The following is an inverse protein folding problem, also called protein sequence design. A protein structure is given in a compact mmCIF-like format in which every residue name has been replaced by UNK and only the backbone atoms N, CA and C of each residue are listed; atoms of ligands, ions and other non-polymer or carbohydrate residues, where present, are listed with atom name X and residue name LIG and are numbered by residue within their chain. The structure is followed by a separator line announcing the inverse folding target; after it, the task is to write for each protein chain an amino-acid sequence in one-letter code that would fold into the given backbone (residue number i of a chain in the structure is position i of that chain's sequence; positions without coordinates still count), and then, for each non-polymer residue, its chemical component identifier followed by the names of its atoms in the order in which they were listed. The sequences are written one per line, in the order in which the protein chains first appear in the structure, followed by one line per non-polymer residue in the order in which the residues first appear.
data_IF_630954514030
#
_entry.id   IF_630954514030
#
_cell.length_a   1.000
_cell.length_b   1.000
_cell.length_c   1.000
_cell.angle_alpha   90.00
_cell.angle_beta   90.00
_cell.angle_gamma   90.00
#
_symmetry.space_group_name_H-M   'P 1'
#
loop_
_entity.id
_entity.type
_entity.pdbx_description
1 polymer ?
#
# COMPACT_ATOMS: atom_id res chain seq x y z
N UNK A 1 -5.13 -8.13 31.33
CA UNK A 1 -5.11 -9.87 31.11
C UNK A 1 -3.72 -9.52 30.23
N UNK A 2 -3.63 -9.07 28.62
CA UNK A 2 -2.63 -9.18 27.51
C UNK A 2 -1.25 -8.40 27.98
N UNK A 3 -1.09 -7.56 28.80
CA UNK A 3 0.57 -7.06 29.77
C UNK A 3 0.54 -7.81 30.83
N UNK A 4 0.21 -8.88 30.98
CA UNK A 4 0.35 -10.03 32.26
C UNK A 4 1.59 -11.19 31.33
N UNK A 5 1.25 -11.40 30.17
CA UNK A 5 2.16 -12.45 29.50
C UNK A 5 3.82 -11.65 28.89
N UNK A 6 4.22 -13.39 29.42
CA UNK A 6 5.60 -12.91 29.33
C UNK A 6 6.23 -12.81 27.60
N UNK A 7 5.33 -13.52 26.75
CA UNK A 7 5.85 -12.99 25.87
C UNK A 7 5.12 -11.68 24.91
N UNK A 8 4.24 -11.40 25.33
CA UNK A 8 3.90 -10.13 25.30
C UNK A 8 5.47 -9.11 25.43
N UNK A 9 5.83 -8.99 26.46
CA UNK A 9 7.18 -7.87 26.77
C UNK A 9 7.92 -8.79 26.19
N UNK A 10 8.19 -9.78 25.53
CA UNK A 10 9.43 -10.41 25.10
C UNK A 10 9.33 -9.58 23.37
N UNK A 11 8.08 -9.75 22.98
CA UNK A 11 7.88 -9.24 21.61
C UNK A 11 8.34 -8.12 21.49
N UNK A 12 7.51 -7.05 22.49
CA UNK A 12 7.69 -5.20 22.72
C UNK A 12 9.19 -5.29 22.63
N UNK A 13 10.09 -6.08 23.54
CA UNK A 13 11.54 -5.57 23.58
C UNK A 13 11.84 -5.98 22.07
N UNK A 14 11.53 -6.92 21.49
CA UNK A 14 12.23 -7.14 20.26
C UNK A 14 11.92 -6.22 19.12
N UNK A 15 10.54 -5.75 18.84
CA UNK A 15 10.50 -4.97 18.12
C UNK A 15 10.96 -3.73 18.62
N UNK A 16 11.25 -2.87 19.76
CA UNK A 16 11.72 -1.81 20.28
C UNK A 16 13.11 -2.10 20.15
N UNK A 17 14.03 -2.97 20.18
CA UNK A 17 15.18 -3.11 20.02
C UNK A 17 15.54 -3.03 18.65
N UNK A 18 15.01 -3.58 17.48
CA UNK A 18 14.68 -3.47 16.07
C UNK A 18 14.37 -2.07 15.55
N UNK A 19 13.76 -1.29 15.98
CA UNK A 19 12.89 -0.34 15.94
C UNK A 19 14.36 1.18 16.46
N UNK A 20 14.56 0.79 17.61
CA UNK A 20 15.88 1.66 17.79
C UNK A 20 17.15 1.17 16.83
N UNK A 21 17.40 -0.24 16.71
CA UNK A 21 19.00 -0.35 15.68
C UNK A 21 18.48 0.18 14.10
N UNK A 22 17.48 0.12 13.54
CA UNK A 22 16.62 1.01 12.46
C UNK A 22 16.64 2.13 12.29
N UNK A 23 16.79 3.15 13.67
CA UNK A 23 16.53 4.30 13.67
C UNK A 23 17.76 4.68 13.80
N UNK A 24 18.68 4.12 14.28
CA UNK A 24 20.30 4.68 14.48
C UNK A 24 20.80 4.66 13.24
N UNK A 25 19.84 3.13 12.39
CA UNK A 25 20.65 3.51 11.12
C UNK A 25 19.84 4.65 9.84
N UNK A 26 18.90 5.03 10.21
CA UNK A 26 18.27 5.99 9.59
C UNK A 26 19.08 7.47 10.08
N UNK A 27 19.65 7.88 11.10
CA UNK A 27 20.65 8.78 11.57
C UNK A 27 21.44 8.93 10.50
N UNK A 28 22.19 7.47 10.30
CA UNK A 28 23.45 7.35 9.64
C UNK A 28 23.57 7.41 8.29
N UNK A 29 22.15 7.57 7.82
CA UNK A 29 21.66 7.76 6.34
C UNK A 29 21.65 6.07 5.41
N UNK A 30 21.87 4.99 6.60
CA UNK A 30 21.81 3.59 5.89
C UNK A 30 20.37 3.67 5.50
N UNK A 31 19.91 3.04 3.90
CA UNK A 31 18.91 2.37 3.34
C UNK A 31 18.10 1.50 4.55
N UNK A 32 18.74 0.75 5.03
CA UNK A 32 18.49 -0.44 5.57
C UNK A 32 17.59 0.10 7.07
N UNK A 33 17.12 1.29 6.82
CA UNK A 33 16.25 2.32 7.54
C UNK A 33 14.56 1.96 7.12
N UNK A 34 14.51 1.36 6.33
CA UNK A 34 13.33 1.79 5.48
C UNK A 34 12.50 0.31 5.99
N UNK A 35 13.02 -0.69 6.50
CA UNK A 35 12.66 -1.58 7.64
C UNK A 35 11.58 -1.32 8.96
N UNK A 36 11.75 0.42 9.52
CA UNK A 36 11.02 1.12 10.35
C UNK A 36 9.52 1.25 9.40
N UNK A 37 9.18 1.25 8.04
CA UNK A 37 7.51 0.98 8.06
C UNK A 37 6.96 -0.21 8.17
N UNK A 38 7.82 -1.61 8.25
CA UNK A 38 7.33 -3.24 8.77
C UNK A 38 7.13 -2.71 10.19
N UNK A 39 8.05 -2.45 10.99
CA UNK A 39 8.39 -1.91 12.33
C UNK A 39 6.68 -1.34 13.04
N UNK A 40 6.65 -0.28 12.34
CA UNK A 40 5.80 0.76 12.76
C UNK A 40 4.07 -0.13 12.42
N UNK A 41 4.32 -0.91 10.83
CA UNK A 41 3.35 -1.55 10.64
C UNK A 41 2.86 -2.64 11.85
N UNK A 42 3.54 -3.29 12.09
CA UNK A 42 3.26 -4.24 13.60
C UNK A 42 3.18 -3.69 14.53
N UNK A 43 3.83 -2.66 14.69
CA UNK A 43 3.13 -1.97 16.14
C UNK A 43 1.70 -1.46 16.50
N UNK A 44 1.52 -0.94 15.58
CA UNK A 44 0.14 -0.14 14.41
C UNK A 44 -0.72 -1.67 14.39
N UNK A 45 -0.85 -2.53 14.34
CA UNK A 45 -1.97 -3.44 13.33
C UNK A 45 -1.81 -4.53 14.90
N UNK A 46 -0.87 -5.42 16.02
CA UNK A 46 -0.31 -6.00 16.85
C UNK A 46 -0.53 -5.57 18.15
N UNK A 47 -0.04 -4.08 19.04
CA UNK A 47 0.73 -4.00 19.36
C UNK A 47 -0.88 -3.08 20.16
N UNK A 48 -1.09 -2.04 19.49
CA UNK A 48 -1.73 -0.68 19.85
C UNK A 48 -3.52 -0.95 19.90
N UNK A 49 -3.75 -1.78 19.43
CA UNK A 49 -5.18 -2.43 19.57
C UNK A 49 -5.64 -2.53 21.19
N UNK A 50 -4.68 -4.03 21.99
CA UNK A 50 -5.00 -4.10 23.19
C UNK A 50 -4.96 -3.24 24.28
N UNK A 51 -4.77 -2.11 24.19
CA UNK A 51 -4.76 -0.63 25.04
C UNK A 51 -6.18 0.12 24.53
N UNK A 52 -6.66 -0.04 22.79
CA UNK A 52 -7.56 0.62 22.90
C UNK A 52 -8.96 0.10 23.08
N UNK A 53 -9.32 -1.15 23.29
CA UNK A 53 -9.73 -2.66 23.08
C UNK A 53 -9.81 -2.97 24.16
N UNK A 54 -9.36 -3.49 25.44
CA UNK A 54 -8.89 -4.45 26.22
C UNK A 54 -10.23 -5.37 26.90
N UNK A 55 -11.51 -4.89 26.81
CA UNK A 55 -12.48 -6.11 27.01
C UNK A 55 -12.48 -7.38 25.94
N UNK A 56 -12.31 -6.81 24.42
CA UNK A 56 -12.29 -7.77 23.62
C UNK A 56 -11.29 -9.14 23.72
N UNK A 57 -10.38 -8.75 24.78
CA UNK A 57 -9.62 -10.04 24.91
C UNK A 57 -10.02 -10.49 26.39
N UNK A 58 -10.74 -10.27 26.61
CA UNK A 58 -11.23 -10.87 28.47
C UNK A 58 -12.03 -12.23 27.76
N UNK A 59 -12.51 -12.76 26.55
CA UNK A 59 -12.98 -13.78 26.66
C UNK A 59 -11.90 -15.15 26.04
N UNK A 60 -10.62 -14.41 25.57
CA UNK A 60 -9.57 -15.24 25.29
C UNK A 60 -8.84 -15.96 25.81
N UNK A 61 -8.36 -17.21 25.76
CA UNK A 61 -7.77 -17.91 26.37
C UNK A 61 -6.42 -17.26 27.11
N UNK A 62 -5.55 -17.17 28.18
CA UNK A 62 -4.19 -16.39 27.98
C UNK A 62 -2.73 -16.99 27.18
N UNK A 63 -3.12 -18.54 27.22
CA UNK A 63 -2.54 -19.14 26.76
C UNK A 63 -2.60 -19.23 24.59
N UNK A 64 -3.18 -18.45 23.82
CA UNK A 64 -3.43 -18.20 22.63
C UNK A 64 -2.72 -16.84 22.57
N UNK A 65 -3.29 -15.99 23.74
CA UNK A 65 -2.39 -14.70 23.80
C UNK A 65 -1.04 -14.52 23.77
N UNK A 66 -0.31 -15.53 24.80
CA UNK A 66 0.28 -15.75 24.56
C UNK A 66 1.33 -16.46 23.61
N UNK A 67 0.64 -17.24 22.72
CA UNK A 67 1.58 -18.17 21.49
C UNK A 67 1.35 -17.16 20.43
N UNK A 68 0.54 -16.19 20.27
CA UNK A 68 -0.01 -15.11 19.84
C UNK A 68 0.98 -14.21 19.15
N UNK A 69 1.55 -13.50 20.73
CA UNK A 69 2.88 -12.70 20.80
C UNK A 69 4.32 -13.37 20.86
N UNK A 70 4.24 -14.46 21.26
CA UNK A 70 5.76 -15.65 20.10
C UNK A 70 5.39 -15.81 18.80
N UNK A 71 4.50 -15.91 18.01
CA UNK A 71 4.36 -15.96 16.42
C UNK A 71 4.94 -14.38 16.29
N UNK A 72 4.34 -13.31 17.11
CA UNK A 72 4.85 -12.15 16.36
C UNK A 72 6.98 -11.77 16.75
N UNK A 73 7.14 -12.25 17.83
CA UNK A 73 8.28 -12.22 17.86
C UNK A 73 9.16 -13.49 16.69
N UNK A 74 8.74 -14.15 16.67
CA UNK A 74 9.21 -15.27 14.95
C UNK A 74 9.12 -14.22 14.38
N UNK A 75 8.07 -13.40 13.87
CA UNK A 75 7.75 -12.47 12.53
C UNK A 75 9.06 -12.09 12.32
N UNK A 76 9.06 -11.17 13.48
CA UNK A 76 10.41 -10.31 13.99
C UNK A 76 11.36 -10.47 13.50
N UNK A 77 12.06 -11.55 14.33
CA UNK A 77 13.40 -12.39 14.16
C UNK A 77 13.28 -12.90 12.62
N UNK A 78 12.86 -13.57 12.11
CA UNK A 78 12.43 -13.92 10.68
C UNK A 78 12.49 -13.17 9.60
N UNK A 79 11.88 -11.79 9.97
CA UNK A 79 12.41 -10.94 9.04
C UNK A 79 13.65 -9.79 9.48
N UNK A 80 13.65 -9.86 10.22
CA UNK A 80 15.25 -9.23 10.24
C UNK A 80 16.22 -10.00 10.07
N UNK A 81 16.14 -11.36 9.90
CA UNK A 81 17.31 -12.36 9.30
C UNK A 81 17.26 -12.69 7.91
N UNK A 82 15.90 -12.39 7.09
CA UNK A 82 16.22 -12.45 5.86
C UNK A 82 16.31 -11.00 4.96
N UNK A 83 15.75 -9.92 5.84
CA UNK A 83 16.15 -8.41 5.06
C UNK A 83 17.07 -8.61 4.04
N UNK A 84 18.64 -8.77 4.77
CA UNK A 84 19.93 -8.36 4.36
C UNK A 84 19.98 -9.29 3.38
N UNK A 85 19.19 -10.38 3.23
CA UNK A 85 19.39 -11.69 2.00
C UNK A 85 18.81 -10.72 0.52
N UNK A 86 17.15 -10.76 1.09
CA UNK A 86 16.26 -10.33 0.48
C UNK A 86 17.04 -8.53 -0.68
N UNK A 87 17.35 -7.90 0.65
CA UNK A 87 18.28 -6.72 -0.15
C UNK A 87 19.23 -6.68 -0.94
N UNK A 88 20.45 -7.91 -0.84
CA UNK A 88 21.45 -8.25 -1.58
C UNK A 88 20.65 -8.85 -2.64
N UNK A 89 19.48 -9.60 -2.59
CA UNK A 89 19.16 -10.31 -3.92
C UNK A 89 18.77 -9.22 -4.67
N UNK A 90 17.55 -8.41 -3.82
CA UNK A 90 17.15 -7.33 -4.91
C UNK A 90 17.53 -6.03 -5.52
N UNK A 91 18.91 -5.93 -4.77
CA UNK A 91 19.95 -4.64 -5.35
C UNK A 91 21.12 -4.88 -6.44
N UNK A 92 21.23 -6.69 -5.84
CA UNK A 92 21.91 -6.96 -7.00
C UNK A 92 21.49 -7.43 -8.22
N UNK A 93 20.38 -6.91 -9.10
CA UNK A 93 20.00 -6.79 -10.13
C UNK A 93 19.85 -6.10 -10.58
N UNK A 94 21.34 -5.91 -11.68
CA UNK A 94 21.60 -5.31 -12.54
C UNK A 94 20.41 -4.47 -13.36
N UNK A 95 20.38 -2.88 -13.02
CA UNK A 95 19.37 -2.92 -14.11
C UNK A 95 19.81 -2.65 -15.57
N UNK A 96 18.76 -2.46 -16.63
CA UNK A 96 18.52 -2.46 -18.16
C UNK A 96 18.06 -0.98 -17.23
N UNK A 97 18.79 0.53 -17.56
CA UNK A 97 18.63 1.53 -17.47
C UNK A 97 17.50 2.04 -16.63
N UNK A 98 18.53 2.55 -15.70
CA UNK A 98 18.22 3.78 -14.55
C UNK A 98 18.52 5.37 -15.82
N UNK A 99 17.73 5.61 -16.45
CA UNK A 99 17.97 6.49 -17.60
C UNK A 99 18.10 8.06 -16.69
N UNK A 100 19.11 8.40 -17.22
CA UNK A 100 19.66 9.63 -16.26
C UNK A 100 18.20 10.99 -16.77
N UNK A 101 17.67 11.05 -17.45
CA UNK A 101 16.75 11.87 -18.32
C UNK A 101 15.40 12.29 -16.98
N UNK A 102 15.65 13.09 -15.77
CA UNK A 102 14.41 13.64 -15.67
C UNK A 102 13.94 14.11 -15.76
N UNK A 103 12.47 13.14 -16.05
CA UNK A 103 11.13 13.91 -15.98
C UNK A 103 10.54 14.96 -15.62
N UNK A 104 10.36 16.13 -16.33
CA UNK A 104 10.03 17.43 -15.02
C UNK A 104 8.61 16.76 -14.37
N UNK A 105 8.55 17.05 -13.38
CA UNK A 105 7.33 17.36 -12.48
C UNK A 105 6.50 17.55 -13.22
N UNK A 106 6.07 18.50 -13.97
CA UNK A 106 5.20 18.57 -14.81
C UNK A 106 4.39 17.67 -15.63
N UNK A 107 5.61 17.07 -16.72
CA UNK A 107 5.23 16.43 -17.45
C UNK A 107 4.69 14.67 -17.19
N UNK A 108 4.99 14.75 -15.80
CA UNK A 108 4.51 13.38 -15.37
C UNK A 108 2.98 13.53 -14.16
N UNK A 109 3.17 15.03 -14.21
CA UNK A 109 1.87 15.17 -13.86
C UNK A 109 0.48 15.42 -14.56
N UNK A 110 1.12 15.92 -16.57
CA UNK A 110 -0.19 15.74 -17.70
C UNK A 110 -0.16 14.21 -17.57
N UNK A 111 1.16 13.69 -17.24
CA UNK A 111 0.51 12.01 -18.18
C UNK A 111 -0.20 11.37 -17.19
N UNK A 112 -0.28 10.96 -15.75
CA UNK A 112 -1.04 10.96 -14.80
C UNK A 112 -1.97 11.35 -14.26
N UNK A 113 -2.54 12.98 -14.71
CA UNK A 113 -3.20 13.78 -14.97
C UNK A 113 -4.58 13.67 -16.34
N UNK A 114 -3.58 13.27 -17.37
CA UNK A 114 -4.47 12.33 -18.59
C UNK A 114 -4.89 11.26 -18.20
N UNK A 115 -4.61 10.34 -17.48
CA UNK A 115 -4.93 8.86 -17.40
C UNK A 115 -5.87 9.17 -15.88
N UNK A 116 -6.12 9.71 -14.91
CA UNK A 116 -6.90 10.18 -14.40
C UNK A 116 -8.34 10.64 -14.76
N UNK A 117 -7.57 11.69 -15.72
CA UNK A 117 -9.28 12.29 -16.31
C UNK A 117 -10.04 11.23 -17.25
N UNK A 118 -9.37 10.59 -18.00
CA UNK A 118 -9.77 9.48 -19.01
C UNK A 118 -10.51 8.49 -17.69
N UNK A 119 -10.21 7.92 -17.27
CA UNK A 119 -10.89 6.83 -16.14
C UNK A 119 -11.71 7.57 -15.16
N UNK A 120 -12.13 9.05 -15.05
CA UNK A 120 -12.82 9.50 -14.21
C UNK A 120 -13.91 9.57 -14.95
N UNK A 121 -13.83 9.94 -16.70
CA UNK A 121 -14.97 10.17 -17.34
C UNK A 121 -15.13 8.86 -18.15
N UNK A 122 -14.61 7.81 -18.07
CA UNK A 122 -14.98 6.61 -18.18
C UNK A 122 -15.73 5.68 -17.05
N UNK A 123 -15.75 6.64 -15.54
CA UNK A 123 -16.32 6.29 -14.38
C UNK A 123 -17.69 7.24 -14.52
N UNK A 124 -18.08 8.20 -14.66
CA UNK A 124 -18.78 8.93 -15.14
C UNK A 124 -20.05 8.38 -16.00
N UNK A 125 -19.13 7.60 -16.95
CA UNK A 125 -20.18 7.59 -17.94
C UNK A 125 -20.96 6.00 -17.85
N UNK A 126 -20.19 5.14 -17.00
CA UNK A 126 -20.67 4.02 -16.30
C UNK A 126 -21.80 4.41 -14.99
N UNK A 127 -22.35 5.61 -15.06
CA UNK A 127 -23.09 5.87 -13.64
C UNK A 127 -24.21 6.94 -14.78
N UNK A 128 -24.21 6.64 -16.12
CA UNK A 128 -25.19 7.20 -16.88
C UNK A 128 -24.95 8.80 -16.66
N UNK A 129 -23.59 9.37 -16.43
CA UNK A 129 -23.69 10.56 -16.22
C UNK A 129 -23.72 11.36 -15.34
N UNK A 130 -23.79 10.57 -14.11
CA UNK A 130 -24.14 11.21 -12.91
C UNK A 130 -22.78 11.23 -12.42
N UNK A 131 -22.35 12.99 -12.02
CA UNK A 131 -21.05 13.55 -11.76
C UNK A 131 -21.50 13.18 -10.21
N UNK A 132 -22.51 13.66 -9.62
CA UNK A 132 -22.43 13.92 -8.33
C UNK A 132 -22.04 12.23 -7.74
N UNK A 133 -23.31 11.17 -8.26
CA UNK A 133 -22.91 9.89 -7.54
C UNK A 133 -21.35 9.15 -8.18
N UNK A 134 -20.53 10.14 -8.99
CA UNK A 134 -19.61 9.45 -9.15
C UNK A 134 -18.54 10.15 -8.14
N UNK A 135 -18.70 11.41 -7.72
CA UNK A 135 -17.76 11.97 -6.87
C UNK A 135 -17.67 11.43 -5.40
N UNK A 136 -19.26 11.58 -4.92
CA UNK A 136 -19.68 11.47 -3.56
C UNK A 136 -21.03 9.43 -3.84
N UNK A 137 -19.85 8.69 -3.74
CA UNK A 137 -21.16 7.41 -3.90
C UNK A 137 -21.37 7.18 -2.26
N UNK A 138 -23.05 8.39 -2.23
CA UNK A 138 -23.65 8.20 -1.24
C UNK A 138 -24.42 6.36 -0.96
N UNK A 139 -24.98 5.86 -1.99
CA UNK A 139 -25.74 4.84 -2.00
C UNK A 139 -24.73 3.53 -1.70
N UNK A 140 -23.31 3.60 -1.29
CA UNK A 140 -21.73 2.99 -2.16
C UNK A 140 -22.40 1.40 -1.65
N UNK A 141 -22.92 0.88 -0.48
CA UNK A 141 -23.65 -1.04 -0.50
C UNK A 141 -24.26 -1.63 -1.06
N UNK A 142 -25.32 -0.89 -1.65
CA UNK A 142 -26.93 -0.89 -2.36
C UNK A 142 -27.28 -0.76 -3.75
N UNK A 143 -25.98 0.53 -4.00
CA UNK A 143 -26.15 1.63 -5.13
C UNK A 143 -24.54 0.93 -5.66
N UNK A 144 -24.53 1.80 -7.03
CA UNK A 144 -23.83 1.77 -8.45
C UNK A 144 -22.64 2.73 -8.05
N UNK A 145 -20.99 2.22 -7.72
CA UNK A 145 -20.44 3.86 -7.57
C UNK A 145 -19.21 3.13 -9.24
N UNK A 146 -17.84 4.20 -9.01
CA UNK A 146 -17.75 3.91 -10.55
C UNK A 146 -16.92 2.83 -11.08
N UNK A 147 -16.10 2.47 -9.61
CA UNK A 147 -15.29 0.87 -10.03
C UNK A 147 -16.10 0.10 -9.29
N UNK A 148 -16.83 -0.03 -8.96
CA UNK A 148 -17.73 -1.27 -8.53
C UNK A 148 -18.08 -2.37 -8.92
N UNK A 149 -18.06 -3.50 -8.46
CA UNK A 149 -18.28 -4.79 -9.23
C UNK A 149 -18.59 -5.78 -7.98
N UNK A 150 -19.89 -6.55 -8.47
CA UNK A 150 -20.19 -7.97 -7.92
C UNK A 150 -18.84 -9.11 -7.78
N UNK A 151 -18.88 -9.13 -6.54
CA UNK A 151 -17.64 -9.99 -5.75
C UNK A 151 -17.34 -11.20 -6.59
N UNK A 152 -18.77 -11.76 -7.56
CA UNK A 152 -18.34 -12.98 -8.40
C UNK A 152 -18.92 -12.07 -9.42
N UNK A 153 -18.49 -11.22 -10.01
CA UNK A 153 -18.28 -11.18 -11.56
C UNK A 153 -16.84 -12.37 -12.39
N UNK A 154 -18.35 -12.81 -13.50
CA UNK A 154 -17.67 -13.87 -14.12
C UNK A 154 -17.06 -13.40 -15.61
N UNK A 155 -18.13 -11.90 -15.58
CA UNK A 155 -17.65 -11.66 -17.19
C UNK A 155 -16.10 -11.04 -17.18
N UNK A 156 -15.68 -10.75 -18.24
CA UNK A 156 -14.24 -9.79 -18.57
C UNK A 156 -14.63 -8.22 -18.39
N UNK A 157 -16.06 -7.83 -18.71
CA UNK A 157 -16.16 -6.45 -17.71
C UNK A 157 -15.45 -6.61 -16.19
N UNK A 158 -16.07 -7.25 -15.72
CA UNK A 158 -15.56 -7.77 -14.46
C UNK A 158 -14.45 -7.02 -13.79
N UNK A 159 -13.43 -7.77 -14.56
CA UNK A 159 -11.39 -7.56 -14.56
C UNK A 159 -11.51 -6.44 -15.03
N UNK A 160 -11.95 -5.79 -16.07
CA UNK A 160 -11.80 -4.20 -16.70
C UNK A 160 -11.95 -3.30 -15.51
N UNK A 161 -12.92 -3.64 -14.88
CA UNK A 161 -13.56 -2.88 -14.10
C UNK A 161 -12.79 -2.56 -12.80
N UNK A 162 -12.03 -3.92 -12.10
CA UNK A 162 -11.55 -4.18 -11.18
C UNK A 162 -9.70 -3.61 -11.28
N UNK A 163 -9.43 -3.50 -12.64
CA UNK A 163 -8.31 -3.47 -13.41
C UNK A 163 -8.45 -1.59 -12.93
N UNK A 164 -9.83 -1.04 -13.50
CA UNK A 164 -9.75 0.58 -14.06
C UNK A 164 -9.69 1.00 -12.38
N UNK A 165 -10.47 0.63 -11.76
CA UNK A 165 -10.66 0.73 -9.72
C UNK A 165 -9.00 0.68 -8.89
N UNK A 166 -7.92 -0.41 -9.74
CA UNK A 166 -7.00 0.11 -8.98
C UNK A 166 -6.00 0.88 -9.82
N UNK A 167 -6.27 1.18 -10.93
CA UNK A 167 -5.04 1.88 -11.49
C UNK A 167 -5.56 3.23 -11.15
N UNK A 168 -6.69 3.43 -10.82
CA UNK A 168 -7.88 5.23 -10.65
C UNK A 168 -6.95 4.96 -9.39
N UNK A 169 -7.27 4.07 -7.77
CA UNK A 169 -6.34 4.33 -6.63
C UNK A 169 -5.00 4.64 -6.94
N UNK A 170 -4.17 3.93 -8.13
CA UNK A 170 -2.68 4.47 -7.58
C UNK A 170 -2.93 5.66 -8.48
N UNK A 171 -2.95 6.03 -9.31
CA UNK A 171 -3.07 7.13 -9.99
C UNK A 171 -3.44 8.78 -8.75
N UNK A 172 -4.09 8.11 -8.06
CA UNK A 172 -4.28 8.86 -6.94
C UNK A 172 -3.70 9.56 -5.95
N UNK A 173 -3.32 8.01 -5.55
CA UNK A 173 -1.98 8.37 -4.57
C UNK A 173 -0.76 9.04 -5.60
N UNK A 174 -0.24 8.69 -6.81
CA UNK A 174 0.64 9.14 -7.71
C UNK A 174 0.31 11.33 -7.29
N UNK A 175 -1.11 11.38 -7.89
CA UNK A 175 -1.48 12.87 -7.70
C UNK A 175 -0.81 13.56 -6.59
N UNK A 176 -1.18 12.83 -5.00
CA UNK A 176 -0.90 13.35 -4.16
C UNK A 176 0.59 13.34 -3.81
N UNK A 177 1.29 12.45 -3.80
CA UNK A 177 2.53 12.79 -3.92
C UNK A 177 3.04 13.94 -4.79
N UNK A 178 2.68 14.12 -5.76
CA UNK A 178 3.23 14.70 -6.78
C UNK A 178 2.77 16.61 -6.31
N UNK A 179 1.93 16.88 -5.66
CA UNK A 179 1.64 18.17 -5.16
C UNK A 179 2.60 18.08 -4.73
N UNK A 180 3.45 18.20 -4.08
CA UNK A 180 4.84 18.20 -2.90
C UNK A 180 5.80 18.51 -3.80
N UNK A 181 6.26 18.26 -5.21
CA UNK A 181 7.15 17.98 -5.87
C UNK A 181 7.42 19.27 -7.41
N UNK A 182 5.85 19.65 -7.46
CA UNK A 182 5.54 21.20 -8.68
C UNK A 182 6.41 22.31 -8.25
N UNK A 183 7.11 22.69 -8.93
CA UNK A 183 7.69 23.89 -9.39
C UNK A 183 6.75 25.39 -9.14
N UNK A 184 5.66 25.02 -10.07
CA UNK A 184 4.86 26.30 -10.43
C UNK A 184 3.53 26.42 -9.69
N UNK A 185 3.24 27.40 -8.83
CA UNK A 185 2.01 27.35 -8.20
C UNK A 185 0.15 26.71 -9.03
N UNK A 186 0.59 26.90 -10.00
CA UNK A 186 -0.46 26.37 -10.96
C UNK A 186 -0.35 25.26 -10.70
N UNK A 187 0.25 24.66 -10.89
CA UNK A 187 0.78 23.16 -11.25
C UNK A 187 0.59 22.61 -9.93
N UNK A 188 0.64 22.80 -8.95
CA UNK A 188 0.59 22.67 -7.29
C UNK A 188 -1.11 22.25 -7.59
N UNK A 189 -1.77 23.97 -7.65
CA UNK A 189 -3.33 23.60 -7.39
C UNK A 189 -4.16 22.56 -8.05
N UNK A 190 -3.11 22.60 -9.86
CA UNK A 190 -3.96 21.85 -10.85
C UNK A 190 -3.78 20.03 -9.86
N UNK A 191 -3.13 20.02 -9.10
CA UNK A 191 -2.61 17.96 -8.56
C UNK A 191 -3.39 18.18 -7.43
N UNK A 192 -3.86 19.35 -6.33
CA UNK A 192 -4.37 19.66 -5.19
C UNK A 192 -5.86 19.14 -5.88
N UNK A 193 -6.06 19.85 -6.28
CA UNK A 193 -7.69 20.08 -7.34
C UNK A 193 -7.95 18.64 -6.99
N UNK A 194 -7.09 18.22 -7.94
CA UNK A 194 -7.97 16.52 -9.27
C UNK A 194 -7.56 15.47 -7.68
N UNK A 195 -6.70 15.53 -7.06
CA UNK A 195 -6.27 15.07 -5.64
C UNK A 195 -7.23 15.46 -4.52
N UNK A 196 -8.18 16.28 -4.24
CA UNK A 196 -9.40 16.85 -3.52
C UNK A 196 -10.43 16.72 -3.76
N UNK A 197 -10.87 16.05 -5.72
CA UNK A 197 -12.30 16.01 -6.30
C UNK A 197 -12.10 14.34 -5.68
N UNK A 198 -11.11 13.89 -5.87
CA UNK A 198 -11.48 12.11 -6.07
C UNK A 198 -11.29 11.38 -4.52
N UNK A 199 -10.77 12.29 -3.57
CA UNK A 199 -10.77 11.68 -2.15
C UNK A 199 -12.07 11.73 -1.64
N UNK A 200 -13.27 12.12 -1.57
CA UNK A 200 -14.87 12.30 -1.80
C UNK A 200 -15.24 10.51 -1.57
N UNK A 201 -14.51 10.70 -3.22
CA UNK A 201 -14.99 8.96 -3.71
C UNK A 201 -14.68 8.01 -2.91
N UNK A 202 -13.52 8.29 -2.34
CA UNK A 202 -13.04 6.37 -1.46
C UNK A 202 -13.11 6.66 -0.30
N UNK A 203 -13.49 7.93 0.29
CA UNK A 203 -14.11 8.37 1.59
C UNK A 203 -15.31 7.42 2.06
N UNK A 204 -16.20 7.88 0.82
CA UNK A 204 -17.90 7.40 0.56
C UNK A 204 -18.07 6.26 0.14
N UNK A 205 -16.96 5.76 -1.09
CA UNK A 205 -16.75 3.92 -1.26
C UNK A 205 -17.05 3.07 0.23
N UNK A 206 -16.80 3.43 1.24
CA UNK A 206 -16.68 2.54 2.28
C UNK A 206 -15.63 1.15 2.07
N UNK A 207 -14.72 0.92 1.71
CA UNK A 207 -13.55 0.63 1.83
C UNK A 207 -12.37 1.15 2.47
N UNK A 208 -12.09 1.21 3.36
CA UNK A 208 -11.13 1.68 4.51
C UNK A 208 -9.30 1.48 3.70
N UNK A 209 -9.68 0.63 3.56
CA UNK A 209 -7.89 -0.20 2.88
C UNK A 209 -8.06 1.00 0.97
N UNK A 210 -8.98 1.26 0.15
CA UNK A 210 -9.12 1.84 -0.73
C UNK A 210 -8.39 3.35 -0.28
N UNK A 211 -9.07 4.24 0.86
CA UNK A 211 -8.93 5.07 0.69
C UNK A 211 -7.78 5.21 1.84
N UNK A 212 -7.07 4.22 2.26
CA UNK A 212 -5.82 4.77 2.86
C UNK A 212 -4.47 4.36 2.07
N UNK A 213 -4.58 3.44 0.83
CA UNK A 213 -3.93 3.05 0.07
C UNK A 213 -4.15 4.70 -1.14
N UNK A 214 -4.75 5.29 -1.52
CA UNK A 214 -4.65 6.88 -1.91
C UNK A 214 -3.80 7.88 -1.01
N UNK A 215 -4.48 7.69 0.05
CA UNK A 215 -4.21 9.47 1.34
C UNK A 215 -2.51 9.15 2.01
N UNK A 216 -2.25 7.09 2.45
CA UNK A 216 -1.07 7.43 3.21
C UNK A 216 0.01 7.48 2.00
N UNK A 217 0.25 7.61 0.75
CA UNK A 217 1.36 8.06 0.72
C UNK A 217 1.35 9.77 0.08
N UNK A 218 0.23 10.62 0.59
CA UNK A 218 0.23 12.04 0.47
C UNK A 218 1.10 12.31 1.78
N UNK A 219 0.36 11.32 2.78
CA UNK A 219 0.60 11.56 4.41
C UNK A 219 1.93 11.69 4.66
N UNK A 220 2.41 10.48 3.94
CA UNK A 220 3.97 9.46 3.85
C UNK A 220 4.58 11.25 3.16
N UNK A 221 4.66 11.75 2.32
CA UNK A 221 5.74 12.48 1.79
C UNK A 221 5.37 14.27 2.40
N UNK A 222 4.27 14.39 3.10
CA UNK A 222 4.26 15.20 3.89
C UNK A 222 5.06 15.06 4.87
N UNK A 223 5.16 13.66 5.88
CA UNK A 223 5.57 14.02 6.75
C UNK A 223 7.76 13.89 7.01
N UNK A 224 8.12 13.65 5.39
CA UNK A 224 9.24 13.26 4.90
C UNK A 224 9.51 14.81 4.21
N UNK A 225 8.71 15.42 3.17
CA UNK A 225 9.35 16.42 2.83
C UNK A 225 8.64 17.81 2.79
N UNK A 226 7.62 17.88 3.87
CA UNK A 226 7.23 19.43 4.10
C UNK A 226 8.11 19.72 5.66
N UNK A 227 8.53 21.18 5.50
CA UNK A 227 9.11 21.95 6.10
C UNK A 227 9.06 22.41 7.31
N UNK A 228 7.82 21.83 7.77
CA UNK A 228 7.63 22.07 8.95
C UNK A 228 8.25 21.98 10.01
N UNK A 229 8.73 22.12 11.30
CA UNK A 229 8.64 21.07 12.66
C UNK A 229 8.47 20.27 12.72
N UNK A 230 8.99 18.86 13.76
CA UNK A 230 8.09 17.72 13.70
C UNK A 230 7.09 17.69 14.26
N UNK A 231 6.90 18.52 15.40
CA UNK A 231 6.09 18.78 16.51
C UNK A 231 4.38 18.98 16.06
N UNK A 232 4.75 19.87 14.79
CA UNK A 232 3.78 20.46 13.96
C UNK A 232 2.98 19.36 12.90
N UNK A 233 3.96 19.18 12.41
CA UNK A 233 3.66 17.72 11.68
C UNK A 233 3.21 16.42 12.18
N UNK A 234 3.17 16.51 13.34
CA UNK A 234 2.47 14.91 14.18
C UNK A 234 1.56 15.66 14.82
N UNK A 235 1.38 17.15 15.38
CA UNK A 235 -0.20 17.56 15.99
C UNK A 235 -0.98 17.58 14.33
N UNK A 236 -0.49 18.20 13.32
CA UNK A 236 -1.48 18.07 11.91
C UNK A 236 -2.14 16.59 11.90
N UNK A 237 -1.07 15.97 11.74
CA UNK A 237 -1.24 13.93 12.01
C UNK A 237 -2.32 13.56 12.45
N UNK A 238 -2.07 13.83 14.06
CA UNK A 238 -3.15 13.71 15.01
C UNK A 238 -4.39 14.16 14.79
N UNK A 239 -4.37 15.50 14.80
CA UNK A 239 -5.96 15.98 14.60
C UNK A 239 -6.80 15.37 12.84
N UNK A 240 -6.10 15.46 11.62
CA UNK A 240 -6.11 14.64 10.59
C UNK A 240 -6.72 13.13 11.17
N UNK A 241 -5.87 12.39 11.53
CA UNK A 241 -5.74 11.05 12.08
C UNK A 241 -7.23 10.53 12.73
N UNK A 242 -7.92 11.78 13.84
CA UNK A 242 -9.19 11.91 14.69
C UNK A 242 -9.86 12.38 13.94
N UNK A 243 -10.17 13.28 12.82
CA UNK A 243 -11.06 13.38 12.02
C UNK A 243 -10.80 12.35 10.67
N UNK A 244 -10.59 11.60 10.33
CA UNK A 244 -10.21 10.36 9.44
C UNK A 244 -11.50 9.07 10.53
N UNK A 245 -10.80 8.96 11.40
CA UNK A 245 -11.45 8.31 12.77
C UNK A 245 -12.81 8.34 12.36
N UNK A 246 -13.44 9.63 13.24
CA UNK A 246 -14.51 9.94 13.14
C UNK A 246 -15.00 10.11 11.91
N UNK A 247 -14.75 10.31 10.69
CA UNK A 247 -15.17 10.57 9.63
C UNK A 247 -15.63 8.87 9.34
N UNK A 248 -14.13 8.21 9.05
CA UNK A 248 -14.96 6.52 8.88
C UNK A 248 -15.95 6.11 9.88
N UNK A 249 -15.97 6.65 11.41
CA UNK A 249 -17.20 5.81 12.32
C UNK A 249 -18.85 6.54 11.62
N UNK A 250 -18.66 7.55 11.21
CA UNK A 250 -19.84 8.33 10.82
C UNK A 250 -20.05 7.95 8.68
N UNK A 251 -18.95 7.32 8.24
CA UNK A 251 -19.57 6.64 6.98
C UNK A 251 -20.25 5.55 7.93
N UNK A 252 -19.48 4.68 8.22
CA UNK A 252 -20.34 3.27 8.54
C UNK A 252 -21.43 3.34 9.04
N UNK A 253 -21.69 4.42 10.30
CA UNK A 253 -23.36 4.64 10.77
C UNK A 253 -24.22 4.61 9.25
N UNK A 254 -23.73 5.68 8.48
CA UNK A 254 -24.64 6.03 7.13
C UNK A 254 -24.73 4.39 6.33
N UNK A 255 -23.71 3.70 5.86
CA UNK A 255 -24.09 2.41 5.30
C UNK A 255 -24.88 1.00 5.86
N UNK A 256 -25.43 1.72 7.60
CA UNK A 256 -26.28 0.59 7.74
C UNK A 256 -27.60 1.33 7.54
N UNK A 257 -28.28 2.26 7.76
CA UNK A 257 -29.45 2.78 7.83
C UNK A 257 -29.74 4.12 6.77
N UNK A 258 -28.91 4.54 6.24
CA UNK A 258 -29.10 5.07 4.99
C UNK A 258 -29.65 6.54 5.52
N UNK A 259 -29.07 7.29 4.49
CA UNK A 259 -29.35 9.14 4.36
C UNK A 259 -30.19 9.41 5.24
N UNK A 260 -31.59 9.49 5.48
CA UNK A 260 -32.55 10.28 5.87
C UNK A 260 -32.47 9.65 7.49
N UNK A 261 -32.09 8.28 7.89
CA UNK A 261 -32.31 7.98 9.02
C UNK A 261 -31.07 8.28 9.83
N UNK A 262 -30.41 8.76 9.41
CA UNK A 262 -28.96 8.74 10.19
C UNK A 262 -28.79 10.40 10.59
N UNK A 263 -29.68 11.46 9.30
CA UNK A 263 -29.39 12.97 9.69
C UNK A 263 -30.54 12.76 10.03
N UNK A 264 -32.05 12.55 10.55
CA UNK A 264 -32.53 12.80 11.41
C UNK A 264 -32.66 12.17 12.95
N UNK A 265 -31.15 11.12 13.01
CA UNK A 265 -31.25 10.58 14.59
C UNK A 265 -30.23 11.71 15.19
N UNK A 266 -30.46 11.79 16.77
CA UNK A 266 -30.22 13.04 17.49
C UNK A 266 -28.91 12.50 17.49
N UNK A 267 -28.32 11.19 18.02
CA UNK A 267 -27.33 10.54 18.18
C UNK A 267 -26.70 9.07 16.76
N UNK A 268 -26.08 9.65 15.57
CA UNK A 268 -25.62 8.76 15.08
C UNK A 268 -24.84 8.05 14.93
N UNK A 269 -24.43 7.94 15.82
CA UNK A 269 -23.50 6.89 16.72
C UNK A 269 -24.04 5.85 17.20
N UNK A 270 -25.25 5.55 17.90
CA UNK A 270 -25.98 4.36 18.44
C UNK A 270 -26.23 3.48 17.71
N UNK A 271 -26.53 4.03 16.56
CA UNK A 271 -26.84 2.81 15.42
C UNK A 271 -25.93 2.01 14.57
N UNK A 272 -24.39 1.96 15.39
CA UNK A 272 -23.67 1.12 14.77
C UNK A 272 -23.22 -0.26 16.12
N UNK A 273 -23.37 -1.11 15.62
CA UNK A 273 -23.07 -1.95 15.91
C UNK A 273 -21.61 -2.49 16.01
N UNK A 274 -20.53 -1.76 17.21
CA UNK A 274 -19.39 -1.83 17.25
C UNK A 274 -18.95 -3.62 17.29
N UNK A 275 -19.54 -4.64 17.19
CA UNK A 275 -19.14 -5.63 17.21
C UNK A 275 -18.77 -6.24 15.91
N UNK A 276 -19.88 -5.48 14.83
CA UNK A 276 -19.37 -6.27 13.34
C UNK A 276 -18.51 -5.27 13.09
N UNK A 277 -18.28 -4.25 13.15
CA UNK A 277 -17.18 -3.15 12.86
C UNK A 277 -15.58 -3.47 13.38
N UNK A 278 -15.59 -4.04 14.53
CA UNK A 278 -14.19 -4.62 15.05
C UNK A 278 -13.76 -5.89 14.52
N UNK A 279 -14.30 -6.57 14.20
CA UNK A 279 -14.20 -8.02 13.19
C UNK A 279 -13.21 -7.90 12.13
N UNK A 280 -11.95 -8.67 12.16
CA UNK A 280 -11.02 -8.29 11.44
C UNK A 280 -10.26 -7.46 11.05
N UNK A 281 -10.20 -6.65 12.02
CA UNK A 281 -9.37 -5.34 12.42
C UNK A 281 -8.30 -5.65 13.03
N UNK A 282 -8.38 -6.59 14.13
CA UNK A 282 -7.96 -7.00 15.17
C UNK A 282 -7.19 -7.47 15.05
N UNK A 283 -5.69 -7.69 14.46
CA UNK A 283 -4.89 -8.49 13.49
C UNK A 283 -4.31 -9.93 14.77
N UNK A 284 -4.02 -9.32 16.15
CA UNK A 284 -3.37 -10.16 17.39
C UNK A 284 -5.01 -11.07 17.96
N UNK A 285 -5.96 -10.41 17.65
CA UNK A 285 -6.93 -11.47 18.06
C UNK A 285 -7.51 -12.35 16.78
N UNK A 286 -7.42 -11.42 15.49
CA UNK A 286 -7.38 -12.95 14.67
C UNK A 286 -6.52 -14.23 14.63
N UNK A 287 -5.72 -13.29 15.13
CA UNK A 287 -4.32 -14.49 15.14
C UNK A 287 -4.18 -15.46 16.27
N UNK A 288 -5.45 -15.05 17.24
CA UNK A 288 -5.91 -16.33 18.20
C UNK A 288 -6.54 -17.06 17.94
N UNK A 289 -7.55 -16.49 16.96
CA UNK A 289 -8.50 -17.15 16.29
C UNK A 289 -8.00 -18.49 15.24
N UNK A 290 -6.58 -17.96 14.48
CA UNK A 290 -6.25 -18.31 13.34
C UNK A 290 -5.86 -19.85 14.60
N UNK A 291 -5.31 -19.28 15.51
CA UNK A 291 -4.30 -20.59 15.89
C UNK A 291 -5.87 -21.60 16.52
N UNK A 292 -6.50 -21.16 17.58
CA UNK A 292 -7.61 -21.86 17.92
C UNK A 292 -8.29 -22.90 17.06
N UNK A 293 -8.74 -22.49 15.37
CA UNK A 293 -8.94 -23.14 14.64
C UNK A 293 -8.07 -24.30 14.01
N UNK A 294 -6.24 -24.25 13.82
CA UNK A 294 -5.76 -25.18 13.76
C UNK A 294 -5.53 -25.70 14.92
N UNK A 295 -5.81 -25.98 15.68
CA UNK A 295 -5.57 -26.47 17.36
C UNK A 295 -7.06 -27.40 17.36
N UNK A 296 -7.89 -26.66 17.15
CA UNK A 296 -8.91 -27.86 16.97
C UNK A 296 -9.42 -28.79 15.56
N UNK A 297 -7.89 -28.83 14.72
CA UNK A 297 -8.33 -29.28 13.77
C UNK A 297 -9.70 -29.06 12.74
N UNK A 298 -10.16 -27.78 13.02
CA UNK A 298 -10.91 -27.58 12.29
C UNK A 298 -10.31 -26.79 10.70
N UNK A 299 -9.30 -26.22 10.61
CA UNK A 299 -8.35 -25.76 9.42
C UNK A 299 -6.87 -26.84 9.41
N UNK A 300 -6.92 -26.90 8.68
CA UNK A 300 -5.13 -27.37 8.21
C UNK A 300 -4.44 -26.58 7.34
N UNK A 301 -3.19 -26.56 7.39
CA UNK A 301 -2.03 -25.24 6.99
C UNK A 301 -2.53 -26.11 5.17
N UNK A 302 -2.12 -25.00 4.73
CA UNK A 302 -2.43 -24.90 3.25
C UNK A 302 -1.18 -25.36 2.43
N UNK A 303 0.07 -25.39 2.71
CA UNK A 303 1.00 -25.54 2.24
C UNK A 303 1.32 -24.17 1.49
N UNK A 304 1.25 -23.43 1.61
CA UNK A 304 1.22 -22.16 0.46
C UNK A 304 0.22 -21.91 -0.48
N UNK A 305 -0.78 -22.69 -0.53
CA UNK A 305 -1.71 -22.91 -1.37
C UNK A 305 -2.79 -21.41 -1.36
N UNK A 306 -2.81 -21.05 -0.62
CA UNK A 306 -3.36 -19.60 -0.10
C UNK A 306 -2.98 -18.66 -0.40
N UNK A 307 -1.33 -18.47 -0.78
CA UNK A 307 -0.80 -17.44 -0.97
C UNK A 307 -0.59 -17.70 -2.63
N UNK A 308 -0.26 -18.78 -3.13
CA UNK A 308 -0.63 -18.81 -4.76
C UNK A 308 -1.85 -18.76 -5.39
N UNK A 309 -3.16 -18.91 -4.51
CA UNK A 309 -4.49 -18.34 -4.51
C UNK A 309 -4.09 -16.53 -4.94
N UNK A 310 -3.90 -16.06 -4.06
CA UNK A 310 -3.54 -14.76 -4.09
C UNK A 310 -2.87 -14.29 -5.45
N UNK A 311 -1.59 -14.96 -5.52
CA UNK A 311 -0.88 -14.38 -6.71
C UNK A 311 -1.83 -14.79 -8.02
N UNK A 312 -2.23 -16.19 -8.02
CA UNK A 312 -2.79 -16.18 -9.63
C UNK A 312 -4.48 -15.19 -9.36
N UNK A 313 -4.10 -14.27 -8.54
CA UNK A 313 -5.36 -13.86 -8.76
C UNK A 313 -5.80 -12.77 -9.90
N UNK A 314 -4.95 -13.02 -10.43
CA UNK A 314 -4.77 -11.86 -11.50
C UNK A 314 -5.53 -12.26 -13.12
N UNK A 315 -5.59 -14.08 -12.96
CA UNK A 315 -6.51 -14.90 -14.00
C UNK A 315 -7.75 -14.43 -13.78
N UNK A 316 -8.59 -13.51 -14.90
CA UNK A 316 -9.90 -13.85 -14.44
C UNK A 316 -10.42 -15.04 -14.53
N UNK A 317 -11.87 -15.01 -14.04
CA UNK A 317 -12.40 -16.06 -14.10
C UNK A 317 -13.04 -16.23 -15.29
N UNK A 318 -13.15 -15.84 -16.32
CA UNK A 318 -13.64 -16.30 -17.77
C UNK A 318 -12.61 -17.76 -18.00
N UNK A 319 -11.19 -16.96 -17.78
CA UNK A 319 -10.60 -18.12 -18.32
C UNK A 319 -10.00 -19.24 -17.18
N UNK A 320 -10.47 -19.19 -16.11
CA UNK A 320 -10.51 -19.97 -15.19
C UNK A 320 -11.87 -20.12 -14.11
N UNK A 321 -12.70 -20.54 -14.41
CA UNK A 321 -14.53 -20.54 -14.10
C UNK A 321 -14.39 -21.06 -12.74
N UNK A 322 -13.84 -22.47 -12.03
CA UNK A 322 -13.48 -22.87 -10.84
C UNK A 322 -12.63 -22.49 -10.15
N UNK A 323 -11.25 -21.09 -10.15
CA UNK A 323 -10.85 -20.28 -9.46
C UNK A 323 -11.60 -20.27 -8.11
N UNK A 324 -10.29 -20.86 -7.16
CA UNK A 324 -10.51 -20.48 -5.84
C UNK A 324 -10.87 -19.23 -5.33
N UNK A 325 -12.29 -19.02 -4.41
CA UNK A 325 -12.53 -17.71 -3.67
C UNK A 325 -11.04 -17.39 -2.41
N UNK A 326 -11.14 -16.21 -2.22
CA UNK A 326 -10.04 -15.71 -1.48
C UNK A 326 -10.56 -14.99 0.00
N UNK A 327 -10.28 -15.69 0.99
CA UNK A 327 -10.44 -15.49 2.37
C UNK A 327 -11.99 -15.72 3.14
N UNK A 328 -12.90 -16.80 2.15
CA UNK A 328 -13.75 -16.98 2.21
C UNK A 328 -13.92 -18.33 3.37
N UNK A 329 -13.33 -19.19 3.17
CA UNK A 329 -12.84 -20.07 4.43
C UNK A 329 -13.19 -19.65 5.61
N UNK A 330 -11.89 -18.54 5.87
CA UNK A 330 -12.22 -18.26 6.76
C UNK A 330 -12.87 -17.22 7.40
N UNK A 331 -13.74 -16.53 6.66
CA UNK A 331 -14.97 -16.00 6.31
C UNK A 331 -15.87 -16.68 7.31
N UNK A 332 -16.48 -17.73 6.92
CA UNK A 332 -17.16 -18.89 6.69
C UNK A 332 -16.83 -19.70 8.90
N UNK A 333 -15.41 -19.89 9.02
CA UNK A 333 -15.10 -19.83 10.40
C UNK A 333 -15.48 -19.29 11.12
N UNK A 334 -15.17 -18.00 11.41
CA UNK A 334 -15.71 -16.53 11.95
C UNK A 334 -17.39 -16.70 11.76
N UNK A 335 -18.28 -17.59 11.45
CA UNK A 335 -19.25 -17.51 11.91
C UNK A 335 -20.17 -16.38 10.57
N UNK A 336 -19.85 -16.07 9.69
CA UNK A 336 -20.21 -15.21 9.12
C UNK A 336 -20.78 -15.73 7.47
N UNK A 337 -21.34 -16.50 7.52
CA UNK A 337 -22.18 -17.36 6.42
C UNK A 337 -23.75 -17.12 6.33
N UNK A 338 -23.98 -16.51 5.21
CA UNK A 338 -25.16 -16.32 4.93
C UNK A 338 -25.66 -16.62 3.75
N UNK A 339 -26.54 -17.58 3.46
CA UNK A 339 -27.28 -17.99 2.20
C UNK A 339 -27.75 -17.26 1.10
N UNK A 340 -28.13 -15.75 1.57
CA UNK A 340 -28.07 -14.56 0.65
C UNK A 340 -27.42 -14.07 0.11
N UNK A 341 -26.28 -13.93 0.50
CA UNK A 341 -24.93 -13.39 -0.28
C UNK A 341 -24.13 -13.73 -1.18
N UNK A 342 -23.79 -13.28 -2.93
CA UNK A 342 -23.39 -13.84 -3.56
C UNK A 342 -22.13 -14.84 -3.23
N UNK A 343 -21.01 -14.30 -1.97
CA UNK A 343 -20.20 -15.08 -2.07
C UNK A 343 -20.22 -15.91 -0.64
N UNK A 344 -21.79 -16.56 -0.21
CA UNK A 344 -21.80 -17.19 0.80
C UNK A 344 -21.28 -16.60 1.89
N UNK A 345 -20.92 -15.47 2.52
CA UNK A 345 -20.20 -15.02 3.29
C UNK A 345 -20.74 -12.86 3.70
N UNK A 346 -21.48 -13.20 4.50
CA UNK A 346 -21.99 -11.73 4.60
C UNK A 346 -20.18 -10.39 4.74
N UNK A 347 -19.93 -10.64 5.29
CA UNK A 347 -18.01 -9.70 4.66
C UNK A 347 -17.08 -10.53 5.28
N UNK A 348 -16.21 -10.38 4.23
CA UNK A 348 -14.60 -11.10 4.24
C UNK A 348 -14.12 -10.34 5.53
N UNK A 349 -13.17 -11.40 5.99
CA UNK A 349 -12.47 -11.13 7.57
C UNK A 349 -11.10 -11.41 7.20
N UNK A 350 -9.75 -10.52 6.76
CA UNK A 350 -8.57 -10.31 6.70
C UNK A 350 -7.86 -11.30 8.20
N UNK A 351 -7.02 -12.30 7.90
CA UNK A 351 -6.32 -13.08 9.08
C UNK A 351 -5.16 -12.45 9.91
N UNK A 352 -4.69 -11.06 9.29
CA UNK A 352 -3.22 -10.54 9.53
C UNK A 352 -2.10 -10.87 8.37
N UNK A 353 -1.24 -10.21 8.42
CA UNK A 353 0.08 -9.97 8.01
C UNK A 353 0.74 -11.91 8.55
N UNK A 354 0.87 -12.00 9.29
CA UNK A 354 1.06 -13.17 10.54
C UNK A 354 0.28 -14.12 10.14
N UNK A 355 -1.02 -14.34 10.60
CA UNK A 355 -2.40 -15.11 10.31
C UNK A 355 -2.18 -15.57 8.92
N UNK A 356 -1.94 -15.09 8.23
CA UNK A 356 -1.89 -15.39 6.70
C UNK A 356 -0.68 -16.48 6.46
N UNK A 357 0.28 -16.40 7.44
CA UNK A 357 1.60 -17.13 7.14
C UNK A 357 0.94 -18.44 7.87
N UNK A 358 0.48 -17.78 9.22
CA UNK A 358 0.35 -19.31 10.25
C UNK A 358 -0.93 -20.28 9.46
N UNK A 359 -1.66 -19.49 8.36
CA UNK A 359 -2.86 -20.87 8.12
C UNK A 359 -1.75 -21.37 6.55
N UNK A 360 -1.23 -20.79 6.34
CA UNK A 360 -0.41 -21.31 5.18
C UNK A 360 0.78 -22.45 5.49
N UNK A 361 1.62 -22.04 6.53
CA UNK A 361 2.83 -23.05 6.94
C UNK A 361 2.87 -23.60 8.63
N UNK A 362 1.83 -23.44 9.10
CA UNK A 362 1.49 -24.14 10.44
C UNK A 362 1.87 -23.11 11.23
N UNK A 363 1.67 -23.06 13.29
CA UNK A 363 2.00 -22.06 14.11
C UNK A 363 3.34 -21.72 13.32
N UNK A 364 4.56 -22.21 13.59
CA UNK A 364 6.24 -21.65 13.64
C UNK A 364 6.47 -21.40 12.78
N UNK A 365 6.57 -22.45 11.46
CA UNK A 365 6.92 -21.67 10.37
C UNK A 365 6.17 -20.72 9.30
N UNK A 366 4.92 -20.61 9.69
CA UNK A 366 4.14 -19.44 9.22
C UNK A 366 4.44 -18.17 9.03
N UNK A 367 4.63 -17.62 10.66
CA UNK A 367 5.23 -16.62 10.54
C UNK A 367 6.43 -16.33 10.30
N UNK A 368 7.65 -16.91 9.97
CA UNK A 368 9.02 -17.12 9.60
C UNK A 368 8.59 -16.68 7.99
N UNK A 369 7.28 -17.51 7.69
CA UNK A 369 7.38 -17.18 6.05
C UNK A 369 6.93 -15.84 5.74
N UNK A 370 5.34 -15.26 6.39
CA UNK A 370 5.39 -14.07 6.45
C UNK A 370 6.50 -13.00 6.36
N UNK A 371 7.54 -13.58 7.38
CA UNK A 371 8.70 -12.43 7.46
C UNK A 371 10.06 -12.50 5.83
N UNK A 372 9.62 -13.59 5.69
CA UNK A 372 10.31 -13.56 4.18
C UNK A 372 9.67 -13.07 3.29
N UNK A 373 8.39 -12.87 2.95
CA UNK A 373 8.05 -12.12 2.07
C UNK A 373 7.56 -10.95 2.53
N UNK A 374 7.49 -10.68 3.44
CA UNK A 374 8.16 -9.00 4.16
C UNK A 374 9.67 -8.46 3.89
N UNK A 375 10.51 -9.64 4.02
CA UNK A 375 11.44 -8.88 3.51
C UNK A 375 11.77 -9.03 2.18
N UNK A 376 11.55 -9.40 1.02
CA UNK A 376 11.28 -9.15 0.00
C UNK A 376 10.48 -8.48 -1.00
N UNK A 377 9.78 -7.87 0.05
CA UNK A 377 8.91 -6.49 -0.42
C UNK A 377 9.65 -5.02 0.32
N UNK A 378 10.08 -5.79 1.64
CA UNK A 378 11.00 -4.46 2.05
C UNK A 378 12.63 -3.76 0.74
N UNK A 379 13.04 -5.50 0.74
CA UNK A 379 14.08 -5.06 -0.37
C UNK A 379 13.85 -4.26 -1.75
N UNK A 380 12.50 -4.36 -2.16
CA UNK A 380 11.97 -3.80 -3.05
C UNK A 380 11.75 -2.32 -3.04
N UNK A 381 11.19 -2.05 -1.77
CA UNK A 381 11.19 -0.75 -1.19
C UNK A 381 13.00 0.00 -0.99
N UNK A 382 13.57 -0.64 -0.51
CA UNK A 382 15.06 -0.31 -0.48
C UNK A 382 15.45 -0.11 -1.55
N UNK A 383 15.43 -0.84 -2.95
CA UNK A 383 16.05 -0.65 -3.80
C UNK A 383 14.77 0.81 -4.73
N UNK A 384 13.79 0.91 -4.79
CA UNK A 384 13.11 2.29 -5.31
C UNK A 384 14.02 3.03 -4.03
N UNK A 385 14.01 3.08 -2.85
CA UNK A 385 14.82 4.30 -2.19
C UNK A 385 15.89 4.60 -2.76
N UNK A 386 17.06 3.80 -2.76
CA UNK A 386 18.39 4.46 -3.62
C UNK A 386 18.33 4.63 -5.05
N UNK A 387 16.72 4.45 -5.68
CA UNK A 387 16.53 5.19 -6.93
C UNK A 387 15.81 6.28 -6.83
N UNK A 388 15.69 6.45 -5.26
CA UNK A 388 14.97 7.95 -5.31
C UNK A 388 15.46 9.33 -6.42
N UNK A 389 16.43 9.01 -7.25
CA UNK A 389 17.30 10.42 -7.83
C UNK A 389 15.76 10.14 -8.76
N UNK A 390 14.87 9.51 -9.20
CA UNK A 390 14.36 9.69 -10.14
C UNK A 390 13.14 9.77 -9.55
N UNK A 391 11.94 11.02 -9.75
CA UNK A 391 11.07 11.20 -9.13
C UNK A 391 9.68 10.36 -9.57
N UNK A 392 10.27 9.18 -10.58
CA UNK A 392 8.88 8.66 -10.81
C UNK A 392 9.14 7.62 -9.98
N UNK A 393 10.42 6.75 -9.57
CA UNK A 393 11.07 6.18 -9.26
C UNK A 393 10.71 6.08 -7.17
N UNK A 394 10.95 7.76 -6.68
CA UNK A 394 10.09 8.37 -5.39
C UNK A 394 9.06 7.90 -5.44
N UNK A 395 8.18 8.43 -6.30
CA UNK A 395 6.74 8.18 -6.19
C UNK A 395 6.52 6.69 -6.04
N UNK A 396 6.93 5.98 -6.94
CA UNK A 396 6.89 4.37 -6.56
C UNK A 396 7.31 3.80 -4.87
N UNK A 397 8.12 4.65 -4.97
CA UNK A 397 8.54 3.90 -2.97
C UNK A 397 7.36 4.35 -2.16
N UNK A 398 6.97 5.78 -2.56
CA UNK A 398 5.94 6.73 -1.55
C UNK A 398 4.83 5.94 -1.57
N UNK A 399 4.27 5.19 -2.47
CA UNK A 399 3.33 4.64 -2.97
C UNK A 399 3.19 3.35 -2.00
N UNK A 400 4.45 2.57 -2.14
CA UNK A 400 4.70 1.00 -1.31
C UNK A 400 5.28 1.45 -0.08
N UNK A 401 5.59 2.27 0.90
CA UNK A 401 6.10 2.33 2.12
C UNK A 401 4.40 2.60 2.83
N UNK A 402 3.39 3.61 1.83
CA UNK A 402 1.98 3.94 2.00
C UNK A 402 1.12 2.14 2.26
N UNK A 403 1.12 1.44 0.92
CA UNK A 403 0.85 0.30 1.17
C UNK A 403 1.10 -0.84 2.34
N UNK A 404 2.77 -0.23 2.64
CA UNK A 404 3.15 -1.26 3.72
C UNK A 404 2.20 -1.01 4.51
N UNK A 405 1.59 -0.08 5.45
CA UNK A 405 0.57 -0.17 6.20
C UNK A 405 -0.76 -0.98 5.88
N UNK A 406 -1.15 -0.93 4.73
CA UNK A 406 -2.14 -1.86 4.54
C UNK A 406 -1.63 -3.42 4.24
N UNK A 407 -0.31 -3.73 4.11
CA UNK A 407 -0.11 -5.29 4.31
C UNK A 407 -0.32 -5.98 5.44
N UNK A 408 -0.06 -5.13 6.64
CA UNK A 408 -0.33 -5.33 7.95
C UNK A 408 -1.34 -6.10 8.22
N UNK A 409 -2.48 -5.30 7.61
CA UNK A 409 -4.05 -6.48 7.63
C UNK A 409 -3.97 -7.28 6.94
N UNK A 410 -3.46 -7.56 5.49
CA UNK A 410 -2.93 -8.88 4.80
C UNK A 410 -2.22 -8.76 3.33
N UNK A 411 -1.47 -9.69 3.60
CA UNK A 411 -0.25 -10.03 2.24
C UNK A 411 -0.95 -10.79 1.01
N UNK A 412 -1.60 -9.62 0.58
CA UNK A 412 -2.38 -9.96 -0.93
C UNK A 412 -2.32 -9.32 -1.84
N UNK A 413 -2.45 -10.47 -3.21
CA UNK A 413 -2.01 -9.22 -4.49
C UNK A 413 -2.94 -8.59 -4.97
N UNK A 414 -4.27 -8.35 -4.11
CA UNK A 414 -5.44 -7.06 -4.01
C UNK A 414 -4.97 -5.92 -3.73
N UNK A 415 -3.93 -5.82 -2.57
CA UNK A 415 -3.30 -4.59 -2.12
C UNK A 415 -2.30 -4.26 -2.55
N UNK A 416 -1.32 -5.00 -3.38
CA UNK A 416 -0.11 -4.89 -4.40
C UNK A 416 -0.54 -4.11 -6.14
N UNK A 417 -2.03 -4.37 -6.07
CA UNK A 417 -2.57 -4.16 -7.52
C UNK A 417 -1.74 -2.55 -7.91
N UNK A 418 -2.14 -1.40 -7.02
CA UNK A 418 -1.77 -0.26 -7.09
C UNK A 418 -0.54 -0.09 -7.27
N UNK A 419 0.61 -0.85 -6.79
CA UNK A 419 2.07 -0.41 -6.98
C UNK A 419 2.90 -1.44 -8.20
N UNK A 420 2.00 -2.72 -8.31
CA UNK A 420 2.27 -3.24 -9.72
C UNK A 420 1.70 -2.18 -10.86
N UNK A 421 0.73 -1.95 -11.20
CA UNK A 421 0.53 -0.63 -11.81
C UNK A 421 1.13 0.69 -12.32
N UNK A 422 1.36 1.20 -11.22
CA UNK A 422 2.16 2.63 -11.04
C UNK A 422 4.01 1.66 -11.38
N UNK A 423 4.49 0.51 -11.37
CA UNK A 423 5.62 -0.12 -11.41
C UNK A 423 5.78 0.10 -13.40
N UNK A 424 4.47 -0.61 -13.97
CA UNK A 424 4.24 -0.85 -15.23
C UNK A 424 4.18 0.76 -16.16
N UNK A 425 3.45 1.51 -15.10
CA UNK A 425 3.67 3.31 -15.67
C UNK A 425 4.90 3.32 -15.78
N UNK A 426 5.62 3.43 -14.73
CA UNK A 426 6.72 3.89 -14.57
C UNK A 426 7.83 3.24 -15.44
N UNK A 427 7.87 2.05 -16.03
CA UNK A 427 8.60 1.02 -16.53
C UNK A 427 8.38 1.58 -18.08
N UNK A 428 6.73 1.93 -18.57
CA UNK A 428 6.40 2.47 -19.99
C UNK A 428 6.94 3.80 -19.96
N UNK A 429 6.44 4.50 -19.15
CA UNK A 429 7.43 6.22 -19.21
C UNK A 429 8.87 6.10 -19.22
N UNK A 430 9.85 5.60 -18.70
CA UNK A 430 11.32 5.54 -18.74
C UNK A 430 11.57 4.57 -20.25
N UNK A 431 11.04 4.22 -20.55
CA UNK A 431 11.09 3.12 -21.76
C UNK A 431 10.61 4.31 -23.32
N UNK A 432 9.21 5.51 -23.18
CA UNK A 432 9.46 6.25 -23.76
C UNK A 432 10.33 7.06 -23.35
N UNK A 433 10.98 7.91 -22.58
CA UNK A 433 12.01 9.06 -22.57
C UNK A 433 13.29 8.48 -22.73
N UNK A 434 13.38 6.99 -23.10
CA UNK A 434 14.46 6.36 -23.49
C UNK A 434 14.77 6.65 -25.39
N UNK A 435 13.82 7.38 -25.94
CA UNK A 435 14.30 7.39 -27.25
C UNK A 435 15.58 8.40 -27.66
N UNK A 436 16.33 7.81 -28.21
CA UNK A 436 17.24 8.64 -28.30
C UNK A 436 17.01 9.74 -29.78
N UNK A 437 17.19 11.05 -29.06
CA UNK A 437 17.19 12.31 -29.85
C UNK A 437 18.22 12.28 -31.03
N UNK A 438 18.58 11.48 -31.60
CA UNK A 438 19.22 11.40 -33.12
C UNK A 438 19.45 12.45 -32.97
N UNK A 439 20.97 12.71 -32.14
CA UNK A 439 21.47 14.22 -32.50
C UNK A 439 21.93 14.16 -34.14
N UNK A 440 21.68 15.14 -35.43
CA UNK A 440 22.26 14.79 -36.30
C UNK A 440 23.49 15.66 -35.90
N UNK A 441 24.27 14.46 -36.88
CA UNK A 441 26.21 14.93 -36.72
C UNK A 441 26.08 16.35 -36.96
N UNK A 442 26.73 16.57 -36.34
CA UNK A 442 27.14 17.70 -36.26
C UNK A 442 28.48 17.96 -37.74
N UNK A 443 28.13 18.77 -38.84
CA UNK A 443 28.79 18.79 -39.62
C UNK A 443 30.21 19.81 -38.98
N UNK A 444 31.32 19.23 -38.86
CA UNK A 444 32.26 19.96 -37.92
C UNK A 444 32.54 20.97 -39.61
N UNK A 445 32.12 21.89 -39.84
CA UNK A 445 32.32 23.19 -40.94
C UNK A 445 33.86 23.41 -40.39
N UNK A 446 35.13 23.00 -40.63
CA UNK A 446 36.24 23.70 -40.52
C UNK A 446 36.46 24.83 -41.30
N UNK A 447 36.22 26.35 -41.26
CA UNK A 447 37.00 27.09 -41.54
C UNK A 447 37.40 27.49 -40.33
N UNK A 448 38.88 28.13 -40.76
CA UNK A 448 39.51 29.17 -40.85
C UNK A 448 40.95 28.77 -41.43
N UNK A 449 41.53 29.46 -42.38
CA UNK A 449 42.42 30.23 -42.46
C UNK A 449 43.79 30.93 -41.46
N UNK A 450 44.38 30.85 -41.77
CA UNK A 450 45.40 31.92 -41.91
C UNK A 450 47.56 31.23 -41.46
N UNK A 451 47.53 31.58 -43.20
CA UNK A 451 48.73 30.88 -43.51
C UNK A 451 49.89 31.87 -42.67
N UNK A 452 50.58 31.68 -41.74
CA UNK A 452 52.24 32.43 -42.25
C UNK A 452 53.00 30.89 -41.93
N UNK A 453 54.51 31.49 -42.31
CA UNK A 453 55.53 30.36 -41.35
C UNK A 453 56.54 31.61 -41.28
N UNK A 454 56.97 30.47 -40.19
CA UNK A 454 58.17 30.84 -39.35
C UNK A 454 59.34 29.52 -39.00
N UNK A 455 60.08 29.68 -40.07
CA UNK A 455 61.59 29.59 -40.17
C UNK A 455 62.25 28.83 -38.58
N UNK A 456 62.89 27.43 -39.37
CA UNK A 456 63.75 27.03 -38.42
C UNK A 456 64.99 28.17 -38.39
N UNK A 457 65.94 27.91 -37.46
CA UNK A 457 67.27 28.10 -37.60
C UNK A 457 68.24 26.47 -36.99
N UNK A 458 69.47 26.27 -38.16
CA UNK A 458 70.18 25.45 -37.35
C UNK A 458 71.49 25.78 -36.86
N UNK A 459 72.14 25.19 -36.11
CA UNK A 459 73.18 24.61 -35.65
C UNK A 459 74.30 25.75 -34.95
N UNK A 460 74.88 25.02 -33.51
CA UNK A 460 76.15 24.86 -33.45
C UNK A 460 76.51 24.38 -32.20
N UNK A 461 77.46 23.70 -32.38
CA UNK A 461 78.06 22.59 -31.68
C UNK A 461 79.04 23.08 -29.85
N UNK A 462 79.40 22.27 -29.50
CA UNK A 462 80.51 22.06 -28.50
C UNK A 462 79.50 21.56 -26.95
N UNK A 463 80.09 20.69 -25.93
CA UNK A 463 80.91 19.73 -26.03
C UNK A 463 80.39 18.66 -25.80
#
# INVERSE_FOLDING_TARGET
MVAHELTFYLAAVVLLVLTVESGLKLLKGDSFSITLFVYGTVFAWYFVDPFITPEQYDYIPPFLIGQSYGQVALFLIGFRVFVPVAVRWTVRRRNAGVFTQSFTPERILIAAGAIWLSLFIIGIARLGGDVVGAVLPLDSRAGVTMWGRGAIASSASGFLIAFAGYMFNAITAFLGVLIFFQRSIFWRLLAAGMFAITLPYFFFEGARSHFLAAALPFILTYLLYARQPLVVKFAILAVALFCLDQGFKFVTAFRGTGFREVLSAENPSEFVDEDLRQRGLNMIQELCFVNAYLESGAASPAYGARYLNELLNFIPRVIWPSKPLIGIDYAKWRGLESPESELGVVATISTGMIGGGVLNFGQILGPVAAGIIMALWSGLLIRWWEQRRSLLRLVLFMLGAGLTFNLGRDITLLVLWPVIFAYCFVRVAEFWGAKPVSQPPQVATFAHDNLRPVQVPAGRLSR
#
